data_IF_969461765551
#
_entry.id   IF_969461765551
#
_cell.length_a   1.000
_cell.length_b   1.000
_cell.length_c   1.000
_cell.angle_alpha   90.00
_cell.angle_beta   90.00
_cell.angle_gamma   90.00
#
_symmetry.space_group_name_H-M   'P 1'
#
loop_
_entity.id
_entity.type
_entity.pdbx_description
1 polymer ?
#
# COMPACT_ATOMS: atom_id res chain seq x y z
N UNK A 1 -5.37 -1.87 -33.48
CA UNK A 1 -6.53 -2.87 -32.98
C UNK A 1 -6.48 -2.90 -31.39
N UNK A 2 -5.07 -3.45 -31.01
CA UNK A 2 -4.64 -4.29 -29.77
C UNK A 2 -4.14 -2.86 -28.75
N UNK A 3 -3.99 -1.79 -29.08
CA UNK A 3 -4.19 -0.74 -28.22
C UNK A 3 -5.29 -0.07 -27.37
N UNK A 4 -6.41 0.25 -28.64
CA UNK A 4 -7.93 0.25 -28.41
C UNK A 4 -8.21 -0.74 -27.02
N UNK A 5 -8.26 -1.76 -27.90
CA UNK A 5 -8.59 -2.95 -26.95
C UNK A 5 -8.20 -2.65 -25.45
N UNK A 6 -6.71 -2.82 -25.10
CA UNK A 6 -6.22 -2.16 -24.32
C UNK A 6 -6.73 -1.29 -22.99
N UNK A 7 -7.12 0.06 -23.80
CA UNK A 7 -7.55 0.82 -22.97
C UNK A 7 -8.99 0.91 -22.98
N UNK A 8 -9.71 -0.26 -23.71
CA UNK A 8 -11.12 -0.09 -23.20
C UNK A 8 -11.03 -1.35 -21.91
N UNK A 9 -10.44 -1.84 -21.89
CA UNK A 9 -10.09 -3.20 -20.46
C UNK A 9 -9.67 -2.50 -19.28
N UNK A 10 -8.70 -1.42 -19.79
CA UNK A 10 -8.21 -0.28 -18.54
C UNK A 10 -9.75 0.49 -17.99
N UNK A 11 -10.18 0.85 -19.12
CA UNK A 11 -11.87 1.84 -18.66
C UNK A 11 -12.79 1.28 -17.86
N UNK A 12 -13.14 -0.57 -18.49
CA UNK A 12 -13.75 -1.16 -17.39
C UNK A 12 -12.88 -1.79 -16.09
N UNK A 13 -11.66 -1.42 -15.68
CA UNK A 13 -11.13 -1.58 -14.13
C UNK A 13 -11.70 -0.48 -13.57
N UNK A 14 -11.13 0.70 -14.40
CA UNK A 14 -11.51 1.77 -13.38
C UNK A 14 -13.38 2.32 -12.91
N UNK A 15 -14.02 1.51 -13.80
CA UNK A 15 -15.48 1.82 -13.62
C UNK A 15 -15.98 0.25 -12.83
N UNK A 16 -15.13 -0.32 -12.20
CA UNK A 16 -15.16 -1.28 -11.13
C UNK A 16 -14.44 -0.76 -10.10
N UNK A 17 -13.59 -0.15 -10.21
CA UNK A 17 -13.01 0.63 -8.89
C UNK A 17 -13.90 1.73 -8.35
N UNK A 18 -14.54 2.84 -9.43
CA UNK A 18 -15.41 3.63 -9.27
C UNK A 18 -16.23 3.08 -8.04
N UNK A 19 -16.83 1.72 -8.53
CA UNK A 19 -18.03 1.44 -7.76
C UNK A 19 -18.17 0.70 -6.50
N UNK A 20 -16.66 -0.23 -6.22
CA UNK A 20 -16.05 -0.36 -5.35
C UNK A 20 -15.69 0.95 -4.19
N UNK A 21 -15.14 1.98 -4.58
CA UNK A 21 -14.68 3.52 -3.90
C UNK A 21 -16.32 3.49 -3.20
N UNK A 22 -17.51 3.60 -3.97
CA UNK A 22 -18.45 4.38 -3.45
C UNK A 22 -18.68 3.28 -2.30
N UNK A 23 -18.93 1.91 -2.25
CA UNK A 23 -19.07 1.38 -1.23
C UNK A 23 -17.84 1.83 0.25
N UNK A 24 -16.73 1.88 -0.45
CA UNK A 24 -15.57 2.17 0.60
C UNK A 24 -15.74 3.57 1.38
N UNK A 25 -16.74 4.45 0.52
CA UNK A 25 -16.67 5.55 1.15
C UNK A 25 -18.07 5.80 1.84
N UNK A 26 -19.08 4.90 1.77
CA UNK A 26 -20.40 4.92 2.33
C UNK A 26 -19.93 4.22 3.70
N UNK A 27 -19.09 3.40 3.81
CA UNK A 27 -18.28 2.83 5.13
C UNK A 27 -17.64 3.72 5.56
N UNK A 28 -16.62 4.64 5.26
CA UNK A 28 -16.05 5.43 5.65
C UNK A 28 -16.81 6.49 6.21
N UNK A 29 -17.67 6.72 5.80
CA UNK A 29 -18.89 8.03 6.12
C UNK A 29 -19.68 7.33 7.39
N UNK A 30 -20.48 6.34 7.41
CA UNK A 30 -20.89 5.73 8.37
C UNK A 30 -20.28 5.55 9.71
N UNK A 31 -19.28 5.70 9.52
CA UNK A 31 -17.91 5.25 10.81
C UNK A 31 -17.01 6.31 11.22
N UNK A 32 -17.35 7.31 10.45
CA UNK A 32 -16.35 8.83 10.79
C UNK A 32 -15.02 8.10 10.23
N UNK A 33 -14.31 7.93 9.84
CA UNK A 33 -13.21 7.29 9.03
C UNK A 33 -12.62 8.40 7.98
N UNK A 34 -11.68 8.83 7.72
CA UNK A 34 -10.76 9.94 7.10
C UNK A 34 -10.01 9.35 6.27
N UNK A 35 -10.15 9.49 5.06
CA UNK A 35 -8.86 9.24 4.12
C UNK A 35 -8.53 9.87 3.07
N UNK A 36 -7.73 9.46 2.35
CA UNK A 36 -6.81 10.57 1.19
C UNK A 36 -6.43 9.85 0.09
N UNK A 37 -6.85 10.86 -1.24
CA UNK A 37 -6.40 10.27 -2.26
C UNK A 37 -4.64 10.04 -2.73
N UNK A 38 -4.31 8.95 -2.83
CA UNK A 38 -2.66 8.99 -2.89
C UNK A 38 -2.02 9.15 -4.38
N UNK A 39 -0.58 9.38 -4.36
CA UNK A 39 -0.25 8.80 -6.02
C UNK A 39 -0.49 9.62 -6.94
N UNK A 40 -0.96 8.21 -8.38
CA UNK A 40 -1.31 8.78 -9.52
C UNK A 40 -3.20 8.76 -9.08
N UNK A 41 -3.57 8.16 -8.16
CA UNK A 41 -5.63 8.38 -7.90
C UNK A 41 -5.42 10.30 -7.50
N UNK A 42 -4.79 10.97 -6.86
CA UNK A 42 -4.87 12.31 -6.43
C UNK A 42 -4.60 13.30 -7.70
N UNK A 43 -3.28 12.79 -8.82
CA UNK A 43 -2.91 13.45 -9.35
C UNK A 43 -3.91 13.55 -10.90
N UNK A 44 -4.75 12.07 -11.06
CA UNK A 44 -6.01 12.24 -11.60
C UNK A 44 -6.98 12.60 -11.64
N UNK A 45 -7.14 12.96 -10.45
CA UNK A 45 -8.20 13.52 -9.93
C UNK A 45 -8.18 15.51 -10.14
N UNK A 46 -7.20 15.40 -10.02
CA UNK A 46 -6.81 17.21 -10.32
C UNK A 46 -6.75 17.59 -11.46
N UNK A 47 -6.33 17.01 -12.70
CA UNK A 47 -5.60 16.94 -13.60
C UNK A 47 -6.78 16.49 -14.76
N UNK A 48 -6.99 15.01 -14.67
CA UNK A 48 -7.89 14.67 -15.51
C UNK A 48 -9.32 14.82 -14.93
N UNK A 49 -9.50 15.47 -13.62
CA UNK A 49 -10.93 15.27 -13.27
C UNK A 49 -11.87 13.72 -12.84
N UNK A 50 -11.15 12.75 -12.62
CA UNK A 50 -10.61 11.57 -12.66
C UNK A 50 -9.66 10.64 -13.07
N UNK A 51 -9.67 9.55 -13.24
CA UNK A 51 -8.73 8.96 -13.57
C UNK A 51 -7.09 9.32 -14.74
N UNK A 52 -6.31 8.61 -14.29
CA UNK A 52 -5.30 9.57 -15.47
C UNK A 52 -5.28 8.11 -16.74
N UNK A 53 -5.53 8.46 -17.60
CA UNK A 53 -6.28 7.43 -18.90
C UNK A 53 -5.73 5.85 -18.72
N UNK A 54 -4.10 5.82 -18.77
CA UNK A 54 -4.00 4.79 -18.99
C UNK A 54 -3.62 3.82 -17.63
N UNK A 55 -4.06 4.35 -16.26
CA UNK A 55 -3.69 4.23 -14.67
C UNK A 55 -4.71 3.10 -14.34
N UNK A 56 -4.38 2.06 -13.99
CA UNK A 56 -5.42 0.68 -13.56
C UNK A 56 -5.02 0.51 -12.06
N UNK A 57 -4.85 1.41 -11.22
CA UNK A 57 -5.20 0.82 -10.14
C UNK A 57 -5.54 2.23 -9.13
N UNK A 58 -5.71 2.45 -8.07
CA UNK A 58 -6.43 3.54 -7.23
C UNK A 58 -5.81 3.18 -5.62
N UNK A 59 -5.01 4.44 -5.27
CA UNK A 59 -4.38 4.55 -3.76
C UNK A 59 -5.32 5.01 -3.38
N UNK A 60 -5.41 4.79 -1.91
CA UNK A 60 -6.07 5.55 -0.77
C UNK A 60 -5.00 5.56 0.51
N UNK A 61 -4.74 6.41 1.16
CA UNK A 61 -3.99 6.81 2.52
C UNK A 61 -5.54 7.05 3.60
N UNK A 62 -4.75 6.28 5.00
CA UNK A 62 -6.02 6.29 6.15
C UNK A 62 -4.71 6.80 7.22
N UNK A 63 -4.93 7.68 8.21
CA UNK A 63 -4.21 8.16 9.39
C UNK A 63 -4.64 6.66 10.40
N UNK A 64 -3.26 6.07 10.90
CA UNK A 64 -3.22 5.27 11.39
C UNK A 64 -4.43 4.30 12.35
N UNK A 65 -5.07 5.39 13.18
CA UNK A 65 -6.36 5.03 13.64
C UNK A 65 -7.56 4.80 13.02
N UNK A 66 -7.78 5.33 11.85
CA UNK A 66 -8.84 5.30 11.32
C UNK A 66 -8.32 3.94 10.37
N UNK A 67 -7.34 3.91 9.82
CA UNK A 67 -6.81 2.19 9.13
C UNK A 67 -6.95 0.91 10.06
N UNK A 68 -6.86 0.90 11.58
CA UNK A 68 -6.93 -0.12 12.23
C UNK A 68 -8.77 -0.02 12.49
N UNK A 69 -9.34 0.67 12.73
CA UNK A 69 -10.72 0.52 12.44
C UNK A 69 -11.27 0.48 11.64
N UNK A 70 -10.96 0.74 10.40
CA UNK A 70 -11.38 0.07 8.72
C UNK A 70 -11.34 -1.21 8.95
N UNK A 71 -10.25 -1.82 9.41
CA UNK A 71 -9.51 -3.43 9.18
C UNK A 71 -10.42 -3.97 9.79
N UNK A 72 -11.60 -3.52 11.00
CA UNK A 72 -11.67 -4.64 12.39
C UNK A 72 -13.12 -4.63 11.58
N UNK A 73 -13.85 -3.71 10.69
CA UNK A 73 -15.49 -3.86 10.07
C UNK A 73 -15.03 -3.89 8.76
N UNK A 74 -14.85 -3.59 7.86
CA UNK A 74 -14.69 -3.50 6.80
C UNK A 74 -14.87 -5.39 6.07
N UNK A 75 -14.81 -6.46 6.44
CA UNK A 75 -15.31 -7.52 6.22
C UNK A 75 -16.70 -7.69 6.85
N UNK A 76 -16.88 -7.59 7.11
CA UNK A 76 -18.68 -7.30 8.10
C UNK A 76 -19.44 -6.60 7.47
N UNK A 77 -19.29 -5.49 6.68
CA UNK A 77 -19.78 -4.23 6.63
C UNK A 77 -19.90 -3.76 5.25
N UNK A 78 -18.52 -4.23 4.39
CA UNK A 78 -18.46 -4.36 2.43
C UNK A 78 -19.31 -5.10 2.10
N UNK A 79 -19.99 -5.14 0.86
CA UNK A 79 -20.54 -6.89 -0.01
C UNK A 79 -19.82 -7.64 0.13
N UNK A 80 -20.34 -8.79 0.24
CA UNK A 80 -19.74 -10.04 0.41
C UNK A 80 -19.23 -10.34 -1.07
N UNK A 81 -19.28 -9.33 -2.52
CA UNK A 81 -18.31 -10.05 -3.33
C UNK A 81 -17.02 -8.91 -2.93
N UNK A 82 -16.60 -7.89 -1.96
CA UNK A 82 -15.82 -7.29 -1.67
C UNK A 82 -14.75 -8.61 -0.70
N UNK A 83 -13.83 -8.61 -1.12
CA UNK A 83 -12.40 -9.30 -0.45
C UNK A 83 -12.13 -8.77 0.10
N UNK A 84 -11.05 -8.34 1.79
CA UNK A 84 -10.34 -7.89 1.89
C UNK A 84 -8.80 -8.24 1.94
N UNK A 85 -7.90 -7.67 1.24
CA UNK A 85 -6.51 -8.66 0.55
C UNK A 85 -5.65 -7.95 1.46
N UNK A 86 -4.80 -8.58 2.50
CA UNK A 86 -3.63 -8.22 2.97
C UNK A 86 -2.27 -8.75 2.23
N UNK A 87 -1.40 -7.72 1.93
CA UNK A 87 -0.53 -8.22 1.33
C UNK A 87 0.77 -9.30 1.87
N UNK A 88 1.22 -9.82 1.55
CA UNK A 88 2.19 -10.68 2.19
C UNK A 88 3.51 -10.56 2.13
N UNK A 89 3.77 -9.25 2.21
CA UNK A 89 4.66 -8.37 2.32
C UNK A 89 4.63 -7.94 3.83
N UNK A 90 3.56 -8.21 4.45
CA UNK A 90 3.86 -8.11 6.22
C UNK A 90 4.17 -6.42 6.50
N UNK A 91 3.75 -5.96 5.56
CA UNK A 91 4.38 -4.22 5.23
C UNK A 91 2.88 -3.60 6.41
N UNK A 92 1.85 -4.08 6.28
CA UNK A 92 0.70 -3.72 6.51
C UNK A 92 0.32 -2.73 5.71
N UNK A 93 0.56 -2.90 4.36
CA UNK A 93 -0.68 -2.59 3.38
C UNK A 93 -2.28 -3.47 2.95
N UNK A 94 -2.97 -2.80 2.43
CA UNK A 94 -4.21 -3.70 2.25
C UNK A 94 -4.86 -3.34 0.92
N UNK A 95 -5.22 -4.19 0.34
CA UNK A 95 -6.37 -3.86 -0.94
C UNK A 95 -7.78 -4.64 -1.02
N UNK A 96 -8.68 -3.98 -0.61
CA UNK A 96 -10.27 -4.20 -1.06
C UNK A 96 -10.13 -4.71 -2.36
N UNK A 97 -11.02 -5.74 -2.94
CA UNK A 97 -11.42 -6.51 -4.22
C UNK A 97 -12.27 -6.65 -4.83
N UNK A 98 -13.22 -6.51 -5.41
CA UNK A 98 -14.83 -6.79 -5.95
C UNK A 98 -14.32 -8.13 -6.70
N UNK A 99 -14.33 -9.47 -6.65
CA UNK A 99 -14.31 -10.81 -6.66
C UNK A 99 -15.62 -10.82 -7.46
N UNK A 100 -16.34 -10.17 -7.89
CA UNK A 100 -18.22 -10.18 -8.46
C UNK A 100 -17.61 -9.71 -9.88
N UNK A 101 -16.89 -8.99 -10.73
CA UNK A 101 -15.81 -8.39 -11.59
C UNK A 101 -14.77 -9.01 -11.62
N UNK A 102 -14.63 -9.47 -13.10
CA UNK A 102 -13.51 -10.56 -13.53
C UNK A 102 -13.29 -9.44 -14.86
N UNK A 103 -12.20 -9.62 -15.20
CA UNK A 103 -11.59 -8.44 -16.39
C UNK A 103 -10.76 -9.13 -16.99
N UNK A 104 -10.41 -9.77 -18.12
CA UNK A 104 -9.60 -10.38 -18.73
C UNK A 104 -8.32 -9.43 -19.35
N UNK A 105 -7.22 -9.87 -19.06
CA UNK A 105 -5.99 -9.30 -19.73
C UNK A 105 -5.26 -9.83 -20.32
N UNK A 106 -5.19 -10.30 -21.07
CA UNK A 106 -4.23 -11.47 -22.37
C UNK A 106 -4.82 -12.57 -21.49
N UNK A 107 -4.09 -13.18 -20.95
CA UNK A 107 -4.01 -14.62 -20.50
C UNK A 107 -4.67 -14.52 -18.99
N UNK A 108 -4.51 -13.30 -18.67
CA UNK A 108 -5.08 -13.14 -16.75
C UNK A 108 -6.29 -12.54 -16.24
N UNK A 109 -7.13 -12.88 -15.36
CA UNK A 109 -7.74 -12.17 -14.58
C UNK A 109 -7.87 -11.36 -13.81
N UNK A 110 -7.75 -10.40 -13.85
CA UNK A 110 -8.30 -9.39 -12.97
C UNK A 110 -9.24 -8.77 -12.46
N UNK A 111 -9.30 -8.50 -11.05
CA UNK A 111 -10.47 -8.08 -10.81
C UNK A 111 -10.13 -6.69 -10.24
N UNK A 112 -10.72 -5.49 -10.43
CA UNK A 112 -11.50 -4.27 -10.07
C UNK A 112 -10.55 -4.26 -8.09
N UNK A 113 -9.38 -3.22 -7.61
CA UNK A 113 -9.31 -3.23 -6.20
C UNK A 113 -8.84 -2.00 -6.13
N UNK A 114 -9.17 -1.63 -4.56
CA UNK A 114 -8.15 -0.25 -4.29
C UNK A 114 -7.23 -0.33 -3.31
N UNK A 115 -6.52 -0.07 -3.30
CA UNK A 115 -5.18 -0.04 -2.71
C UNK A 115 -5.11 1.03 -1.20
N UNK A 116 -5.14 0.38 0.26
CA UNK A 116 -5.30 1.35 1.29
C UNK A 116 -3.81 1.41 2.08
N UNK A 117 -3.53 2.34 2.09
CA UNK A 117 -1.94 2.64 3.28
C UNK A 117 -2.78 3.71 4.09
N UNK A 118 -1.74 2.89 5.21
CA UNK A 118 -2.00 3.48 6.62
C UNK A 118 -0.86 4.69 6.59
N UNK A 119 -1.32 5.80 6.99
CA UNK A 119 -0.62 6.92 7.42
C UNK A 119 0.10 7.33 8.74
N UNK A 120 1.24 6.99 8.86
CA UNK A 120 1.83 7.43 10.37
C UNK A 120 3.12 8.65 10.45
N UNK A 121 3.18 9.15 11.53
CA UNK A 121 3.98 9.97 11.85
C UNK A 121 5.02 9.63 11.60
N UNK A 122 6.08 10.95 11.49
CA UNK A 122 7.19 11.13 11.71
C UNK A 122 8.10 12.39 12.58
N UNK A 123 8.91 11.94 12.94
CA UNK A 123 9.84 12.47 13.44
C UNK A 123 10.90 14.03 12.55
N UNK A 124 10.66 14.96 12.87
CA UNK A 124 11.08 16.70 12.24
C UNK A 124 12.09 16.58 11.93
N UNK A 125 13.30 16.34 13.36
CA UNK A 125 14.72 16.84 12.89
C UNK A 125 15.21 15.64 12.30
N UNK A 126 16.79 16.00 11.37
CA UNK A 126 17.38 15.50 11.09
C UNK A 126 18.07 14.31 11.29
N UNK A 127 18.77 14.31 12.73
CA UNK A 127 18.93 12.72 13.15
C UNK A 127 17.98 11.32 13.51
N UNK A 128 16.78 12.23 13.97
CA UNK A 128 15.88 11.27 14.11
C UNK A 128 14.86 10.74 13.41
N UNK A 129 14.78 11.11 12.54
CA UNK A 129 14.40 11.63 10.85
C UNK A 129 15.16 10.16 10.25
N UNK A 130 16.53 10.69 10.24
CA UNK A 130 18.00 9.08 9.71
C UNK A 130 17.74 8.24 10.27
N UNK A 131 17.91 8.41 12.02
CA UNK A 131 17.56 6.82 12.52
C UNK A 131 16.41 6.27 12.47
N UNK A 132 15.32 6.68 12.45
CA UNK A 132 13.94 6.32 11.89
C UNK A 132 13.95 5.40 10.62
N UNK A 133 13.99 6.23 9.79
CA UNK A 133 13.92 5.32 8.42
C UNK A 133 15.12 4.38 8.02
N UNK A 134 16.50 4.61 8.54
CA UNK A 134 17.17 3.53 8.12
C UNK A 134 16.83 2.23 9.22
N UNK A 135 16.18 2.48 10.85
CA UNK A 135 15.62 1.46 11.34
C UNK A 135 14.42 0.63 9.94
N UNK A 136 13.48 1.50 9.34
CA UNK A 136 12.77 1.24 8.89
C UNK A 136 13.30 0.56 7.88
N UNK A 137 14.05 0.94 6.86
CA UNK A 137 15.30 -0.01 5.85
C UNK A 137 15.54 -1.00 6.43
N UNK A 138 16.59 -1.15 7.60
CA UNK A 138 16.66 -2.64 7.76
C UNK A 138 16.15 -3.55 8.15
N UNK A 139 14.92 -3.20 9.05
CA UNK A 139 13.98 -4.46 9.18
C UNK A 139 12.84 -5.35 8.08
N UNK A 140 13.05 -3.76 7.19
CA UNK A 140 12.78 -4.13 5.98
C UNK A 140 13.49 -5.19 5.44
N UNK A 141 14.77 -4.92 4.70
CA UNK A 141 15.59 -5.75 4.26
C UNK A 141 15.56 -7.09 4.94
N UNK A 142 15.77 -7.00 6.36
CA UNK A 142 15.63 -8.45 7.18
C UNK A 142 14.30 -9.03 7.04
N UNK A 143 13.28 -8.51 6.70
CA UNK A 143 11.76 -8.99 6.44
C UNK A 143 11.85 -9.71 5.70
N UNK A 144 12.55 -9.04 3.82
CA UNK A 144 12.54 -9.66 2.60
C UNK A 144 13.18 -11.15 2.43
N UNK A 145 14.51 -10.55 3.37
CA UNK A 145 15.57 -11.93 3.41
C UNK A 145 15.01 -13.35 3.92
N UNK A 146 14.33 -13.10 5.43
CA UNK A 146 13.86 -14.21 5.93
C UNK A 146 12.69 -14.77 5.09
N UNK A 147 11.96 -14.06 4.24
CA UNK A 147 11.01 -15.06 3.32
C UNK A 147 11.88 -15.42 1.37
N UNK A 148 13.02 -15.10 1.48
CA UNK A 148 13.50 -15.07 0.23
C UNK A 148 13.30 -16.21 -0.60
N UNK A 149 13.29 -17.18 0.15
CA UNK A 149 13.04 -18.86 -0.71
C UNK A 149 11.38 -18.49 -1.65
N UNK A 150 10.44 -17.90 -1.22
CA UNK A 150 8.89 -17.44 -1.78
C UNK A 150 9.33 -16.41 -2.67
N UNK A 151 10.30 -15.84 -2.56
CA UNK A 151 10.14 -14.59 -3.33
C UNK A 151 10.41 -15.19 -4.87
N UNK A 152 9.82 -14.85 -5.93
CA UNK A 152 9.76 -14.91 -7.15
C UNK A 152 10.81 -13.97 -7.87
N UNK A 153 11.95 -15.32 -8.94
CA UNK A 153 12.96 -14.12 -9.54
C UNK A 153 12.13 -13.29 -10.29
N UNK A 154 12.32 -11.91 -10.27
CA UNK A 154 12.02 -10.81 -10.60
C UNK A 154 13.38 -10.12 -11.16
N UNK A 155 13.59 -9.51 -12.45
CA UNK A 155 14.28 -8.80 -13.50
C UNK A 155 14.78 -7.70 -12.16
N UNK A 156 15.95 -7.77 -11.49
CA UNK A 156 16.26 -7.05 -10.09
C UNK A 156 17.78 -6.24 -10.65
N UNK A 157 18.13 -4.81 -10.34
CA UNK A 157 19.50 -4.14 -10.72
C UNK A 157 20.51 -5.80 -9.99
N UNK A 158 21.64 -5.67 -10.50
CA UNK A 158 22.66 -6.57 -9.95
C UNK A 158 22.87 -6.63 -8.96
N UNK A 159 23.21 -5.38 -7.71
CA UNK A 159 23.20 -5.61 -6.88
C UNK A 159 22.04 -6.25 -5.51
N UNK A 160 21.33 -5.85 -6.08
CA UNK A 160 20.04 -6.84 -5.23
C UNK A 160 20.30 -8.24 -5.75
N UNK A 161 20.47 -8.99 -6.99
CA UNK A 161 20.40 -10.22 -7.44
C UNK A 161 21.34 -10.82 -6.36
N UNK A 162 22.27 -10.01 -6.25
CA UNK A 162 23.87 -10.23 -5.77
C UNK A 162 23.55 -10.71 -4.19
N UNK A 163 22.20 -9.82 -3.56
CA UNK A 163 22.25 -10.12 -1.58
C UNK A 163 21.34 -11.06 -1.78
N UNK A 164 20.58 -11.61 -2.71
CA UNK A 164 19.47 -12.12 -3.48
C UNK A 164 20.10 -13.67 -3.48
N UNK A 165 21.11 -14.12 -3.78
CA UNK A 165 21.72 -15.10 -4.01
C UNK A 165 22.88 -15.37 -3.00
N UNK A 166 23.58 -14.42 -2.36
CA UNK A 166 24.44 -14.90 -0.91
C UNK A 166 23.38 -15.15 -0.27
N UNK A 167 22.08 -14.35 0.40
CA UNK A 167 21.63 -15.16 1.51
C UNK A 167 20.63 -16.04 0.83
N UNK A 168 20.71 -16.39 -0.07
CA UNK A 168 19.99 -17.77 -0.20
C UNK A 168 21.25 -19.10 -0.03
N UNK A 169 22.98 -18.90 -0.30
CA UNK A 169 23.88 -19.56 -0.25
C UNK A 169 23.92 -19.88 1.02
N UNK A 170 23.44 -18.40 2.18
CA UNK A 170 23.86 -19.03 3.50
C UNK A 170 23.08 -19.54 4.22
N UNK A 171 21.61 -19.59 3.64
CA UNK A 171 20.68 -19.77 3.71
C UNK A 171 20.08 -19.20 5.11
N UNK A 172 20.32 -17.63 5.34
CA UNK A 172 19.97 -16.58 6.08
C UNK A 172 18.83 -16.43 6.45
N UNK A 173 17.89 -17.00 5.54
CA UNK A 173 16.57 -17.29 6.34
C UNK A 173 15.74 -17.95 7.29
N UNK A 174 16.81 -19.23 7.64
CA UNK A 174 16.28 -20.05 8.50
C UNK A 174 17.06 -19.71 9.95
N UNK A 175 17.98 -18.82 9.87
CA UNK A 175 18.57 -18.17 10.92
C UNK A 175 17.44 -17.12 11.49
N UNK A 176 16.25 -16.55 10.95
CA UNK A 176 15.43 -15.32 11.01
C UNK A 176 14.15 -15.84 11.19
N UNK A 177 13.64 -15.07 12.62
CA UNK A 177 12.60 -15.13 12.58
C UNK A 177 11.48 -13.77 12.66
N UNK A 178 11.04 -14.00 10.57
CA UNK A 178 10.24 -13.19 10.34
C UNK A 178 8.69 -12.88 10.94
N UNK A 179 8.11 -13.60 11.77
CA UNK A 179 6.87 -13.22 12.68
C UNK A 179 7.62 -11.94 13.44
N UNK A 180 8.68 -12.09 14.30
CA UNK A 180 9.07 -11.18 15.25
C UNK A 180 10.19 -9.94 14.28
N UNK A 181 10.17 -10.49 13.25
CA UNK A 181 10.92 -9.28 12.50
C UNK A 181 9.67 -7.90 12.32
N UNK A 182 8.53 -8.61 11.80
CA UNK A 182 7.39 -8.03 11.37
C UNK A 182 6.91 -6.87 12.34
N UNK A 183 7.09 -7.66 13.60
CA UNK A 183 6.21 -7.34 14.99
C UNK A 183 7.24 -6.01 15.50
N UNK A 184 8.69 -5.96 15.24
CA UNK A 184 9.20 -5.26 15.69
C UNK A 184 9.60 -3.89 14.71
N UNK A 185 9.20 -4.21 13.10
CA UNK A 185 8.83 -3.43 12.30
C UNK A 185 7.95 -2.45 12.26
N UNK A 186 6.64 -3.39 12.57
CA UNK A 186 5.27 -2.26 12.92
C UNK A 186 5.80 -1.39 13.83
N UNK A 187 6.28 -1.98 15.20
CA UNK A 187 6.43 -1.41 16.67
C UNK A 187 7.12 -0.21 16.09
N UNK A 188 8.10 -0.13 14.95
CA UNK A 188 9.02 0.78 14.72
C UNK A 188 8.36 2.08 13.54
N UNK A 189 7.44 1.21 12.84
CA UNK A 189 6.63 2.10 11.74
C UNK A 189 5.61 3.27 12.81
N UNK A 190 4.74 2.51 13.66
CA UNK A 190 4.14 3.17 14.58
C UNK A 190 4.41 3.81 15.58
N UNK A 191 5.68 4.03 15.91
CA UNK A 191 6.60 4.63 16.77
C UNK A 191 5.85 6.13 17.13
N UNK A 192 5.48 6.82 15.68
CA UNK A 192 5.46 8.65 15.87
C UNK A 192 3.54 8.11 15.13
N UNK A 193 2.76 8.97 16.44
CA UNK A 193 1.42 9.17 16.04
C UNK A 193 0.99 10.10 15.22
N UNK A 194 -0.26 9.65 14.04
CA UNK A 194 -0.40 10.65 12.96
C UNK A 194 -1.35 11.99 13.22
N UNK A 195 -1.74 11.84 14.78
CA UNK A 195 -2.52 13.09 15.39
C UNK A 195 -1.38 14.01 16.04
N UNK A 196 -0.02 13.84 16.52
CA UNK A 196 0.44 14.42 17.01
C UNK A 196 1.65 14.70 16.06
N UNK A 197 2.33 13.98 15.66
CA UNK A 197 3.41 14.57 14.06
C UNK A 197 2.90 15.78 13.07
N UNK A 198 3.66 16.16 13.33
CA UNK A 198 3.63 17.47 11.77
C UNK A 198 3.68 16.65 10.62
N UNK A 199 4.56 15.72 10.21
CA UNK A 199 5.24 15.39 9.55
C UNK A 199 4.43 13.50 9.56
N UNK A 200 3.67 13.83 8.24
CA UNK A 200 3.44 11.86 8.28
C UNK A 200 3.30 11.11 6.77
N UNK A 201 3.35 10.06 6.62
CA UNK A 201 3.37 9.50 4.87
C UNK A 201 3.20 8.40 5.46
N UNK A 202 3.13 7.44 3.94
CA UNK A 202 3.16 5.71 3.92
C UNK A 202 4.87 5.47 3.73
N UNK A 203 5.14 4.74 5.46
CA UNK A 203 5.96 4.66 5.39
C UNK A 203 6.39 3.35 4.67
N UNK A 204 5.60 2.67 3.78
CA UNK A 204 6.12 1.31 3.26
C UNK A 204 5.70 1.55 1.84
N UNK A 205 5.53 2.13 1.47
CA UNK A 205 5.56 3.08 0.50
C UNK A 205 6.86 2.92 -0.74
N UNK A 206 7.05 2.76 -2.37
CA UNK A 206 8.47 2.07 -2.90
C UNK A 206 8.62 3.80 -2.54
N UNK A 207 7.54 4.85 -2.84
CA UNK A 207 7.84 6.27 -3.37
C UNK A 207 8.76 6.70 -2.48
N UNK A 208 9.37 7.77 -3.29
CA UNK A 208 10.10 9.25 -2.31
C UNK A 208 8.72 10.14 -2.14
N UNK A 209 7.94 9.96 -2.25
CA UNK A 209 6.75 10.69 -1.91
C UNK A 209 6.04 10.54 -0.26
N UNK A 210 7.29 10.28 1.00
CA UNK A 210 6.66 9.95 1.75
C UNK A 210 6.25 11.01 3.16
N UNK A 211 6.59 11.89 2.46
CA UNK A 211 7.24 12.72 3.75
C UNK A 211 6.52 14.54 3.63
N UNK A 212 5.19 14.38 3.69
CA UNK A 212 4.54 16.16 3.39
C UNK A 212 4.06 16.41 4.43
N UNK A 213 4.19 17.37 4.62
CA UNK A 213 3.88 18.63 6.40
C UNK A 213 2.18 18.36 5.90
N UNK A 214 1.71 18.12 7.02
CA UNK A 214 0.16 17.95 7.51
C UNK A 214 -0.71 18.65 6.78
N UNK A 215 -0.15 19.87 7.35
CA UNK A 215 -0.79 21.00 6.60
C UNK A 215 -0.78 21.15 5.27
N UNK A 216 0.16 20.32 4.30
CA UNK A 216 0.51 21.25 3.20
C UNK A 216 -0.29 19.89 2.14
N UNK A 217 -0.69 18.88 2.76
CA UNK A 217 -1.13 17.60 1.96
C UNK A 217 -2.71 17.87 1.89
N UNK A 218 -3.18 17.56 3.49
CA UNK A 218 -4.41 17.67 4.18
C UNK A 218 -4.92 18.60 4.45
N UNK A 219 -4.54 19.85 4.49
CA UNK A 219 -5.09 21.02 4.93
C UNK A 219 -5.72 21.44 6.42
N UNK A 220 -4.95 20.71 7.13
CA UNK A 220 -5.02 20.69 8.74
C UNK A 220 -4.35 21.52 9.81
#
# INVERSE_FOLDING_TARGET
MEQNDSMNKVREIQLGELTLLESYIDLCKRHDLRYYALGGTLLGAIRHKGFIPWDDDMDLGMPRKDYEKFLSICEKELPESVILRLHDDNLGNTSIMDTSIQIQFGNEWCSPFIDIFPLDGYPEDGIHYWLHTNKIKLYRALSKISVIDRIHERDRGSFENAIVKVSRALKLNKLLNTSKINKKLQSIIKQYDYETSTMVGNVLGSYRERELARKEVFGE
#
